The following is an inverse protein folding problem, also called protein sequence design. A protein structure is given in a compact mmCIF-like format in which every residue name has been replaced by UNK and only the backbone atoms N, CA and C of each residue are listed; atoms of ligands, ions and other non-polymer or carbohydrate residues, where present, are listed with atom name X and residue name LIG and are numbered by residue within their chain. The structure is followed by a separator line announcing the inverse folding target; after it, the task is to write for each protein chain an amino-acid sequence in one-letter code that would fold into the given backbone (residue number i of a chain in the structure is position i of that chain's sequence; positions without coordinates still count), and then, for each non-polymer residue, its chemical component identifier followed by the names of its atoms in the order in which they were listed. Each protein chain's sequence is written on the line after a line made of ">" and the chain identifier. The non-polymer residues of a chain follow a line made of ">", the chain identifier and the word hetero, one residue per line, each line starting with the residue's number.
data_IF_574886528840
#
_entry.id   IF_574886528840
#
_cell.length_a   1.000
_cell.length_b   1.000
_cell.length_c   1.000
_cell.angle_alpha   90.00
_cell.angle_beta   90.00
_cell.angle_gamma   90.00
#
_symmetry.space_group_name_H-M   'P 1'
#
loop_
_entity.id
_entity.type
_entity.pdbx_description
1 polymer ?
#
# COMPACT_ATOMS: atom_id res chain seq x y z
N UNK A 1 -4.86 19.45 6.65
CA UNK A 1 -3.62 18.29 5.71
C UNK A 1 -4.62 16.72 6.17
N UNK A 2 -3.24 15.98 5.61
CA UNK A 2 -3.65 14.75 6.16
C UNK A 2 -3.36 14.63 7.66
N UNK A 3 -4.47 13.64 7.44
CA UNK A 3 -3.91 13.49 9.69
C UNK A 3 -4.10 11.56 9.55
N UNK A 4 -3.46 11.29 10.71
CA UNK A 4 -3.73 9.75 11.47
C UNK A 4 -5.30 9.57 12.10
N UNK A 5 -5.65 7.89 12.05
CA UNK A 5 -6.28 7.89 12.90
C UNK A 5 -6.23 6.31 13.09
N UNK A 6 -5.92 5.96 14.32
CA UNK A 6 -6.04 5.20 15.37
C UNK A 6 -7.35 4.11 15.08
N UNK A 7 -6.76 3.09 14.74
CA UNK A 7 -7.50 1.60 14.55
C UNK A 7 -7.17 0.33 14.79
N UNK A 8 -8.19 -0.80 14.69
CA UNK A 8 -7.28 -1.77 15.87
C UNK A 8 -6.63 -2.43 15.53
N UNK A 9 -6.61 -2.96 13.95
CA UNK A 9 -5.56 -3.32 13.11
C UNK A 9 -6.60 -3.79 11.43
N UNK A 10 -7.42 -4.57 11.81
CA UNK A 10 -8.37 -4.41 10.35
C UNK A 10 -9.80 -3.75 10.92
N UNK A 11 -10.19 -3.08 10.20
CA UNK A 11 -11.29 -2.56 9.46
C UNK A 11 -12.04 -2.76 8.33
N UNK A 12 -13.45 -2.90 8.24
CA UNK A 12 -13.98 -2.97 7.20
C UNK A 12 -13.76 -1.98 5.97
N UNK A 13 -13.63 -2.23 4.81
CA UNK A 13 -13.46 -1.82 3.58
C UNK A 13 -14.20 -0.03 3.73
N UNK A 14 -15.84 -0.21 4.05
CA UNK A 14 -16.84 0.84 4.13
C UNK A 14 -15.41 1.97 5.14
N UNK A 15 -15.10 1.67 6.15
CA UNK A 15 -14.70 2.53 7.11
C UNK A 15 -13.31 2.60 6.82
N UNK A 16 -12.49 1.95 6.16
CA UNK A 16 -10.99 2.59 5.25
C UNK A 16 -11.69 3.39 4.28
N UNK A 17 -12.08 3.39 3.16
CA UNK A 17 -12.60 3.96 2.54
C UNK A 17 -12.97 5.68 2.99
N UNK A 18 -13.82 5.30 3.53
CA UNK A 18 -14.30 6.98 4.31
C UNK A 18 -12.88 7.43 5.47
N UNK A 19 -12.37 6.70 5.73
CA UNK A 19 -11.23 7.86 6.56
C UNK A 19 -10.41 8.18 5.37
N UNK A 20 -9.89 7.37 4.26
CA UNK A 20 -9.09 8.02 3.45
C UNK A 20 -10.07 8.93 2.45
N UNK A 21 -11.17 8.92 2.10
CA UNK A 21 -11.85 9.89 1.46
C UNK A 21 -12.06 11.36 2.61
N UNK A 22 -11.69 11.27 3.68
CA UNK A 22 -11.49 12.47 4.08
C UNK A 22 -10.34 12.92 5.01
N UNK A 23 -9.30 12.39 4.19
CA UNK A 23 -7.98 12.26 3.84
C UNK A 23 -7.46 12.13 5.85
N UNK A 24 -7.75 10.96 6.38
CA UNK A 24 -7.59 10.16 7.54
C UNK A 24 -7.17 9.21 7.45
N UNK A 25 -5.57 8.91 7.51
CA UNK A 25 -4.94 7.20 7.39
C UNK A 25 -4.87 6.04 8.10
N UNK A 26 -5.70 5.41 8.22
CA UNK A 26 -5.79 4.58 8.93
C UNK A 26 -4.47 3.97 9.79
N UNK A 27 -4.05 3.93 11.14
CA UNK A 27 -2.84 3.27 11.51
C UNK A 27 -3.26 2.47 12.92
N UNK A 28 -2.84 0.98 12.48
CA UNK A 28 -2.90 0.29 13.38
C UNK A 28 -2.17 0.72 14.82
N UNK A 29 -2.71 0.05 16.02
CA UNK A 29 -2.16 0.46 17.22
C UNK A 29 -1.52 -0.56 17.86
N UNK A 30 -0.91 -1.85 17.16
CA UNK A 30 -0.24 -2.88 17.77
C UNK A 30 1.50 -2.70 16.89
N UNK A 31 2.05 -3.15 17.35
CA UNK A 31 3.31 -3.50 17.11
C UNK A 31 4.07 -4.82 16.40
N UNK A 32 4.50 -5.04 15.88
CA UNK A 32 5.23 -6.55 15.73
C UNK A 32 5.79 -6.85 16.73
N UNK A 33 6.15 -8.46 16.74
CA UNK A 33 7.35 -8.78 17.88
C UNK A 33 8.39 -8.85 17.19
N UNK A 34 9.94 -8.80 18.06
CA UNK A 34 10.99 -8.97 17.46
C UNK A 34 11.04 -10.27 16.37
N UNK A 35 10.66 -11.45 16.68
CA UNK A 35 10.61 -12.32 15.47
C UNK A 35 9.99 -12.49 14.16
N UNK A 36 9.32 -11.36 14.03
CA UNK A 36 8.28 -10.99 13.03
C UNK A 36 8.82 -9.74 12.28
N UNK A 37 10.17 -9.19 12.89
CA UNK A 37 10.79 -7.79 12.17
C UNK A 37 11.20 -8.10 10.62
N UNK A 38 11.40 -9.50 10.37
CA UNK A 38 11.57 -8.88 8.57
C UNK A 38 9.95 -8.98 8.02
N UNK A 39 9.26 -9.44 8.22
CA UNK A 39 7.91 -9.79 7.43
C UNK A 39 6.74 -10.15 8.67
N UNK A 40 5.47 -9.11 8.46
CA UNK A 40 4.11 -9.67 8.96
C UNK A 40 3.49 -9.61 7.98
N UNK A 41 2.34 -10.19 8.27
CA UNK A 41 0.81 -10.00 7.20
C UNK A 41 0.04 -9.30 7.76
N UNK A 42 -0.17 -9.01 8.98
CA UNK A 42 -1.03 -7.77 9.43
C UNK A 42 -0.20 -6.68 9.44
N UNK A 43 -0.62 -5.30 8.71
CA UNK A 43 -0.07 -4.24 8.84
C UNK A 43 0.14 -3.47 10.35
N UNK A 44 1.16 -3.56 11.30
CA UNK A 44 1.23 -2.95 12.39
C UNK A 44 1.74 -1.30 12.24
N UNK A 45 1.99 -0.51 13.34
CA UNK A 45 2.06 0.57 12.92
C UNK A 45 3.10 1.37 12.68
N UNK A 46 4.11 0.32 12.62
CA UNK A 46 5.26 0.45 12.03
C UNK A 46 5.32 0.56 10.40
N UNK A 47 4.61 -0.22 9.84
CA UNK A 47 4.24 -0.18 8.91
C UNK A 47 3.11 0.93 8.18
N UNK A 48 2.19 1.36 8.47
CA UNK A 48 1.51 2.26 8.32
C UNK A 48 2.45 3.93 8.68
N UNK A 49 3.09 4.19 9.47
CA UNK A 49 3.96 5.24 10.01
C UNK A 49 5.19 5.21 9.14
N UNK A 50 5.95 4.54 9.19
CA UNK A 50 7.13 4.40 7.72
C UNK A 50 6.97 4.20 6.28
N UNK A 51 5.91 3.29 6.09
CA UNK A 51 6.10 2.62 4.50
C UNK A 51 4.98 3.61 4.03
N UNK A 52 3.58 3.97 4.75
CA UNK A 52 2.93 5.30 4.30
C UNK A 52 2.98 6.76 4.52
N UNK A 53 2.98 7.25 5.78
CA UNK A 53 2.77 8.29 6.17
C UNK A 53 3.79 9.59 5.53
N UNK A 54 5.38 8.90 5.22
CA UNK A 54 6.06 10.59 4.22
C UNK A 54 5.49 10.15 3.42
N UNK A 55 4.97 9.25 2.29
CA UNK A 55 4.41 9.89 1.00
C UNK A 55 3.28 10.55 0.65
N UNK A 56 2.18 10.07 2.53
CA UNK A 56 0.89 11.28 2.28
C UNK A 56 1.64 13.08 2.31
N UNK A 57 3.21 13.19 2.20
CA UNK A 57 3.37 14.71 2.50
C UNK A 57 3.48 14.92 0.93
N UNK A 58 3.38 13.98 -0.37
CA UNK A 58 3.73 14.39 -1.56
C UNK A 58 2.52 14.31 -1.88
N UNK A 59 1.88 15.39 -2.81
CA UNK A 59 0.67 15.78 -3.51
C UNK A 59 0.02 14.79 -4.17
N UNK A 60 0.64 14.08 -5.44
CA UNK A 60 0.32 13.13 -5.94
C UNK A 60 -0.13 11.78 -5.21
N UNK A 61 0.42 11.26 -4.18
CA UNK A 61 0.09 10.10 -3.26
C UNK A 61 -0.85 10.68 -2.57
N UNK A 62 -0.74 11.91 -1.96
CA UNK A 62 -2.27 12.47 -1.12
C UNK A 62 -3.78 12.16 -1.94
N UNK A 63 -3.41 13.19 -3.19
CA UNK A 63 -4.10 12.80 -4.05
C UNK A 63 -5.22 11.53 -4.61
N UNK A 64 -3.71 10.94 -4.67
CA UNK A 64 -4.19 9.07 -4.64
C UNK A 64 -5.24 8.70 -3.82
N UNK A 65 -4.64 8.59 -2.58
CA UNK A 65 -5.21 8.28 -1.76
C UNK A 65 -6.65 8.79 -1.51
N UNK A 66 -6.75 9.98 -1.15
CA UNK A 66 -8.14 10.81 -0.78
C UNK A 66 -9.21 10.27 -2.37
N UNK A 67 -8.41 10.20 -3.80
CA UNK A 67 -9.43 9.57 -4.98
C UNK A 67 -9.76 8.37 -4.84
N UNK A 68 -9.04 7.44 -4.33
CA UNK A 68 -8.90 5.91 -3.80
C UNK A 68 -10.29 5.88 -2.85
N UNK A 69 -10.16 6.38 -1.75
CA UNK A 69 -11.28 6.53 -0.84
C UNK A 69 -12.42 7.07 -1.54
N UNK A 70 -12.63 7.94 -2.51
CA UNK A 70 -14.01 8.30 -2.48
C UNK A 70 -14.29 7.26 -3.51
N UNK A 71 -13.87 6.74 -4.52
CA UNK A 71 -14.26 5.78 -5.43
C UNK A 71 -14.89 4.43 -4.59
N UNK A 72 -13.85 4.26 -3.61
CA UNK A 72 -14.24 3.24 -2.79
C UNK A 72 -15.44 2.63 -1.84
N UNK A 73 -15.89 4.19 -1.68
CA UNK A 73 -17.34 4.40 -0.89
C UNK A 73 -18.29 4.24 -2.09
N UNK A 74 -18.10 4.59 -3.23
CA UNK A 74 -19.49 4.27 -4.71
C UNK A 74 -19.33 3.01 -5.10
N UNK A 75 -17.80 2.10 -5.34
CA UNK A 75 -17.82 0.88 -5.37
C UNK A 75 -19.07 -0.28 -4.78
N UNK A 76 -18.98 -0.74 -6.06
CA UNK A 76 -19.64 -2.37 -5.55
C UNK A 76 -18.73 -2.98 -5.20
N UNK A 77 -19.23 -4.34 -4.63
CA UNK A 77 -18.14 -5.34 -4.37
C UNK A 77 -17.51 -5.92 -5.17
N UNK A 78 -18.04 -6.09 -6.81
CA UNK A 78 -17.31 -6.31 -7.56
C UNK A 78 -16.25 -5.42 -7.75
N UNK A 79 -16.37 -4.38 -8.22
CA UNK A 79 -15.41 -3.04 -8.47
C UNK A 79 -14.24 -3.00 -7.19
N UNK A 80 -14.61 -3.25 -5.23
CA UNK A 80 -13.69 -3.38 -5.06
C UNK A 80 -13.08 -3.97 -4.66
N UNK A 81 -13.13 -5.47 -5.33
CA UNK A 81 -11.82 -6.26 -6.04
C UNK A 81 -10.66 -5.26 -6.71
N UNK A 82 -11.19 -4.71 -7.56
CA UNK A 82 -10.10 -4.06 -8.85
C UNK A 82 -9.58 -2.76 -7.71
N UNK A 83 -10.41 -2.25 -6.96
CA UNK A 83 -9.31 -1.29 -6.22
C UNK A 83 -8.54 -1.97 -5.21
N UNK A 84 -8.78 -3.42 -4.93
CA UNK A 84 -7.81 -3.55 -3.83
C UNK A 84 -6.44 -4.20 -4.66
N UNK A 85 -6.44 -4.85 -6.09
CA UNK A 85 -5.59 -4.60 -6.98
C UNK A 85 -4.70 -3.79 -7.22
N UNK A 86 -5.78 -2.45 -7.82
CA UNK A 86 -5.10 -1.08 -8.08
C UNK A 86 -4.08 -0.80 -6.29
N UNK A 87 -4.50 -0.55 -5.66
CA UNK A 87 -3.45 -0.19 -4.43
C UNK A 87 -2.79 -0.90 -3.97
N UNK A 88 -3.22 -2.69 -4.47
CA UNK A 88 -1.64 -3.35 -3.97
C UNK A 88 -0.24 -3.00 -4.77
N UNK A 89 -0.56 -3.00 -6.19
CA UNK A 89 0.31 -2.65 -6.76
C UNK A 89 0.36 -1.24 -7.50
N UNK A 90 0.45 -0.39 -6.54
CA UNK A 90 0.92 0.99 -6.35
C UNK A 90 1.13 1.35 -5.17
N UNK A 91 0.32 1.25 -4.19
CA UNK A 91 0.09 2.16 -2.73
C UNK A 91 1.13 0.98 -1.84
N UNK A 92 1.33 -0.07 -1.87
CA UNK A 92 1.64 -1.00 -1.08
C UNK A 92 2.67 -1.70 -1.91
N UNK A 93 3.17 -2.34 -3.38
CA UNK A 93 4.37 -2.75 -3.93
C UNK A 93 4.69 -2.00 -4.57
N UNK A 94 4.64 -0.34 -5.17
CA UNK A 94 4.49 0.19 -6.17
C UNK A 94 5.75 0.52 -6.25
N UNK A 95 6.85 0.95 -7.26
CA UNK A 95 8.25 1.00 -8.14
C UNK A 95 8.05 1.93 -8.85
N UNK A 96 9.11 2.93 -9.26
CA UNK A 96 9.10 4.26 -10.03
C UNK A 96 10.53 4.12 -10.61
N UNK A 97 10.39 4.87 -11.62
CA UNK A 97 11.87 4.31 -12.25
C UNK A 97 11.72 3.87 -13.67
N UNK A 98 12.44 4.28 -15.03
CA UNK A 98 12.38 3.90 -16.27
C UNK A 98 13.10 2.63 -16.22
N UNK A 99 14.17 2.38 -15.53
CA UNK A 99 15.57 1.15 -15.59
C UNK A 99 15.47 0.42 -14.72
N UNK A 100 16.32 -0.49 -14.26
CA UNK A 100 16.66 -0.93 -12.75
C UNK A 100 17.75 0.04 -12.11
N UNK A 101 18.48 0.55 -12.57
CA UNK A 101 19.48 1.40 -12.66
C UNK A 101 18.76 2.46 -11.57
N UNK A 102 17.74 3.35 -12.57
CA UNK A 102 17.12 3.94 -11.62
C UNK A 102 15.41 3.93 -10.86
N UNK A 103 15.38 2.54 -10.43
CA UNK A 103 14.32 2.07 -9.79
C UNK A 103 14.45 2.32 -8.39
N UNK A 104 13.45 2.96 -7.85
CA UNK A 104 13.32 3.46 -6.55
C UNK A 104 11.76 2.75 -5.93
N UNK A 105 11.61 2.63 -5.29
CA UNK A 105 10.60 2.29 -4.01
C UNK A 105 9.90 3.12 -3.33
N UNK A 106 8.33 3.11 -3.61
CA UNK A 106 7.41 3.94 -2.88
C UNK A 106 6.11 3.31 -2.57
N UNK A 107 6.21 1.72 -3.03
CA UNK A 107 5.19 1.08 -1.99
C UNK A 107 5.51 0.61 -0.04
N UNK A 108 4.44 1.48 0.65
CA UNK A 108 4.40 1.57 1.96
C UNK A 108 4.68 -0.45 2.28
N UNK A 109 4.14 -1.46 1.58
CA UNK A 109 4.55 -2.75 2.05
C UNK A 109 6.06 -3.03 2.07
N UNK A 110 6.57 -2.66 0.97
CA UNK A 110 8.21 -2.61 0.70
C UNK A 110 8.81 -1.77 1.12
N UNK A 111 9.13 -0.65 1.61
CA UNK A 111 9.08 0.32 2.33
C UNK A 111 9.26 -0.18 3.48
N UNK A 112 8.60 -0.69 4.34
CA UNK A 112 8.46 -1.67 6.11
C UNK A 112 8.87 -3.00 6.08
N UNK A 113 9.08 -3.29 5.03
CA UNK A 113 9.79 -4.84 5.50
C UNK A 113 11.29 -4.92 4.42
N UNK A 114 12.25 -5.31 5.07
CA UNK A 114 14.14 -4.90 4.47
C UNK A 114 13.87 -6.26 3.89
N UNK A 115 13.18 -7.56 3.77
CA UNK A 115 13.28 -8.31 2.68
C UNK A 115 12.60 -8.12 1.78
N UNK A 116 11.09 -7.74 1.64
CA UNK A 116 11.17 -7.02 0.22
C UNK A 116 11.35 -5.59 -0.74
N UNK A 117 12.39 -4.74 0.67
CA UNK A 117 13.58 -4.09 -0.04
C UNK A 117 14.33 -4.43 -0.84
N UNK A 118 15.08 -5.35 -0.11
CA UNK A 118 16.20 -5.78 -0.93
C UNK A 118 15.86 -6.78 -2.25
N UNK A 119 14.67 -7.55 -2.15
CA UNK A 119 13.83 -8.73 -3.41
C UNK A 119 13.43 -7.67 -4.53
N UNK A 120 12.81 -6.36 -4.16
CA UNK A 120 12.75 -5.08 -4.81
C UNK A 120 13.64 -5.02 -5.58
N UNK A 121 14.73 -4.96 -5.15
CA UNK A 121 15.91 -4.11 -5.84
C UNK A 121 16.78 -4.95 -6.56
N UNK A 122 16.61 -6.42 -6.14
CA UNK A 122 17.21 -7.26 -6.81
C UNK A 122 16.49 -7.87 -8.19
N UNK A 123 17.78 -8.69 -8.65
CA UNK A 123 17.46 -9.22 -10.24
C UNK A 123 16.11 -10.45 -10.70
N UNK A 124 15.69 -10.78 -9.19
CA UNK A 124 14.02 -12.43 -8.85
C UNK A 124 13.82 -11.00 -9.20
N UNK A 125 12.55 -10.00 -8.75
CA UNK A 125 11.46 -9.73 -9.18
C UNK A 125 11.11 -9.68 -10.46
N UNK A 126 9.80 -10.16 -11.31
CA UNK A 126 9.27 -9.56 -12.41
C UNK A 126 8.45 -8.28 -12.72
N UNK A 127 9.75 -7.04 -12.88
CA UNK A 127 9.60 -6.04 -12.58
C UNK A 127 8.54 -5.56 -14.36
N UNK A 128 7.50 -5.28 -14.22
CA UNK A 128 6.53 -4.51 -15.49
C UNK A 128 6.30 -3.12 -15.47
N UNK A 129 5.99 -2.85 -16.68
CA UNK A 129 5.50 -1.49 -16.74
C UNK A 129 4.01 -1.55 -16.56
N UNK A 130 3.79 -0.02 -15.32
CA UNK A 130 2.48 0.18 -15.11
C UNK A 130 1.53 0.14 -16.20
N UNK A 131 0.41 -0.71 -16.52
CA UNK A 131 -0.57 -0.65 -17.75
C UNK A 131 -1.74 -1.22 -16.09
N UNK A 132 -2.94 -0.07 -16.58
CA UNK A 132 -3.96 0.00 -16.01
C UNK A 132 -4.92 -1.71 -15.96
N UNK A 133 -4.95 -2.04 -17.32
CA UNK A 133 -5.49 -2.90 -17.52
C UNK A 133 -4.62 -4.57 -16.90
N UNK A 134 -3.30 -4.17 -16.85
CA UNK A 134 -2.39 -6.00 -16.62
C UNK A 134 -3.26 -5.35 -14.79
N UNK A 135 -2.92 -4.37 -14.06
CA UNK A 135 -3.38 -4.02 -12.96
C UNK A 135 -4.36 -5.01 -12.72
N UNK A 136 -5.22 -4.33 -13.37
CA UNK A 136 -6.42 -4.52 -12.42
C UNK A 136 -7.00 -6.36 -12.67
N UNK A 137 -6.26 -6.76 -13.56
CA UNK A 137 -6.40 -8.47 -14.29
C UNK A 137 -5.42 -9.38 -12.83
N UNK A 138 -4.44 -8.78 -12.60
CA UNK A 138 -3.45 -9.86 -11.89
C UNK A 138 -3.66 -10.22 -10.39
N UNK A 139 -3.70 -10.97 -10.29
CA UNK A 139 -3.85 -11.35 -8.75
C UNK A 139 -3.08 -11.37 -8.30
N UNK A 140 -2.48 -11.22 -6.69
CA UNK A 140 -1.72 -11.24 -5.96
C UNK A 140 -1.97 -11.95 -4.90
N UNK A 141 -0.80 -12.07 -4.15
CA UNK A 141 -0.77 -13.02 -2.82
C UNK A 141 -0.36 -11.99 -1.42
N UNK A 142 -0.48 -12.18 -0.29
CA UNK A 142 -0.10 -11.71 1.27
C UNK A 142 0.63 -12.30 1.70
N UNK A 143 0.88 -13.71 1.22
CA UNK A 143 1.49 -14.89 2.39
C UNK A 143 3.01 -15.10 1.49
N UNK A 144 2.98 -14.86 1.07
CA UNK A 144 5.30 -15.09 0.31
C UNK A 144 5.65 -13.73 -0.35
N UNK A 145 6.86 -13.82 -0.14
CA UNK A 145 7.66 -13.15 -1.51
C UNK A 145 7.47 -13.35 -2.87
#
# INVERSE_FOLDING_TARGET
>A
GWQTAAVPALISFGKFFKLLADKRFPVATFIRRFDDMDYIEEPDIFHEIVGHCPLLTHPAFAIFNETYGKLGLNATKQERLYLARLYWFTIEFGLMGATKETRKIYGGGILSSPSETIYALSDEPDCRAFDLIDVLRTPYRIDQI
#
